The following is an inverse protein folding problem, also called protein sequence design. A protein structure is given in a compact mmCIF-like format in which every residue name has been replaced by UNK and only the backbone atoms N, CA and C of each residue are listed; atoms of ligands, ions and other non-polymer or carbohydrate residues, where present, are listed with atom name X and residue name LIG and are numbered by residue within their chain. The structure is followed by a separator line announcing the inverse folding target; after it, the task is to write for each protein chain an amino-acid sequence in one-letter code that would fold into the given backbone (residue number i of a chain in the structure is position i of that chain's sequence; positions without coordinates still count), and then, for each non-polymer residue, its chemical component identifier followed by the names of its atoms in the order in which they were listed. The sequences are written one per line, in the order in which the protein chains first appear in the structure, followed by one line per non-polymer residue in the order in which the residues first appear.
data_IF_834438904716
#
_entry.id   IF_834438904716
#
_cell.length_a   1.000
_cell.length_b   1.000
_cell.length_c   1.000
_cell.angle_alpha   90.00
_cell.angle_beta   90.00
_cell.angle_gamma   90.00
#
_symmetry.space_group_name_H-M   'P 1'
#
loop_
_entity.id
_entity.type
_entity.pdbx_description
1 polymer ?
#
# COMPACT_ATOMS: atom_id res chain seq x y z
N UNK A 1 30.94 -35.07 10.85
CA UNK A 1 32.07 -35.45 11.76
C UNK A 1 32.83 -34.04 12.49
N UNK A 2 32.56 -33.94 13.27
CA UNK A 2 33.06 -33.76 14.56
C UNK A 2 33.70 -31.80 14.76
N UNK A 3 32.09 -31.59 15.49
CA UNK A 3 32.96 -30.90 16.99
C UNK A 3 33.50 -29.93 17.29
N UNK A 4 33.23 -28.49 17.50
CA UNK A 4 33.96 -27.72 18.62
C UNK A 4 33.02 -26.94 18.95
N UNK A 5 32.26 -26.87 19.33
CA UNK A 5 32.32 -27.50 20.91
C UNK A 5 32.93 -26.06 21.54
N UNK A 6 32.53 -24.95 21.96
CA UNK A 6 33.27 -24.14 23.47
C UNK A 6 34.08 -23.27 23.23
N UNK A 7 33.83 -21.91 23.43
CA UNK A 7 35.07 -21.35 24.26
C UNK A 7 33.25 -20.32 24.84
N UNK A 8 32.88 -20.77 25.77
CA UNK A 8 32.55 -20.10 27.58
C UNK A 8 33.55 -19.53 27.63
N UNK A 9 33.86 -18.29 27.52
CA UNK A 9 34.67 -17.20 28.08
C UNK A 9 34.00 -16.63 28.95
N UNK A 10 33.60 -16.78 30.57
CA UNK A 10 33.62 -16.20 31.76
C UNK A 10 34.48 -15.15 31.84
N UNK A 11 34.01 -13.78 31.42
CA UNK A 11 34.94 -12.92 32.66
C UNK A 11 34.28 -11.88 32.75
N UNK A 12 33.72 -12.34 34.63
CA UNK A 12 32.93 -11.03 34.86
C UNK A 12 33.73 -10.49 35.02
N UNK A 13 33.95 -8.76 34.39
CA UNK A 13 34.43 -7.78 35.16
C UNK A 13 33.71 -6.61 35.31
N UNK A 14 33.54 -6.99 36.69
CA UNK A 14 32.53 -5.96 37.31
C UNK A 14 33.21 -4.38 37.18
N UNK A 15 32.99 -3.68 36.71
CA UNK A 15 32.94 -2.18 36.54
C UNK A 15 31.29 -1.58 37.14
N UNK A 16 30.90 -1.39 38.66
CA UNK A 16 30.19 -0.71 39.01
C UNK A 16 30.75 1.21 39.09
N UNK A 17 30.02 1.68 37.87
CA UNK A 17 30.35 3.25 38.08
C UNK A 17 29.00 3.92 37.98
N UNK A 18 28.58 4.04 39.08
CA UNK A 18 27.75 5.07 39.29
C UNK A 18 28.13 6.15 38.93
N UNK A 19 27.33 6.70 37.97
CA UNK A 19 27.47 8.09 37.43
C UNK A 19 25.84 8.00 37.05
N UNK A 20 25.07 8.70 38.25
CA UNK A 20 24.25 9.71 37.73
C UNK A 20 24.13 10.78 37.19
N UNK A 21 23.03 10.33 36.31
CA UNK A 21 22.88 11.73 35.57
C UNK A 21 21.52 11.66 34.93
N UNK A 22 20.83 12.85 35.59
CA UNK A 22 19.61 12.71 35.66
C UNK A 22 19.25 13.82 33.74
N UNK A 23 18.64 13.29 32.50
CA UNK A 23 18.58 14.23 31.69
C UNK A 23 18.63 13.07 30.48
N UNK A 24 18.23 11.34 30.76
CA UNK A 24 18.21 11.62 28.84
C UNK A 24 16.43 11.35 28.70
N UNK A 25 16.08 12.08 28.36
CA UNK A 25 14.64 12.09 27.66
C UNK A 25 15.65 11.33 26.67
N UNK A 26 15.24 9.79 26.50
CA UNK A 26 14.67 8.96 25.31
C UNK A 26 14.17 9.45 25.18
N UNK A 27 13.89 9.68 23.58
CA UNK A 27 13.13 10.10 22.84
C UNK A 27 12.92 8.72 22.08
N UNK A 28 11.98 7.92 22.77
CA UNK A 28 11.36 7.05 21.72
C UNK A 28 11.01 7.93 20.61
N UNK A 29 11.79 7.15 19.20
CA UNK A 29 11.01 7.77 18.07
C UNK A 29 9.83 7.21 18.04
N UNK A 30 8.63 7.50 17.59
CA UNK A 30 7.74 7.14 17.11
C UNK A 30 8.06 6.50 16.22
N UNK A 31 7.91 5.08 16.88
CA UNK A 31 7.86 3.86 15.59
C UNK A 31 6.57 4.48 14.91
N UNK A 32 6.65 4.82 13.51
CA UNK A 32 5.71 5.29 12.65
C UNK A 32 4.64 4.51 12.60
N UNK A 33 3.74 4.12 13.69
CA UNK A 33 2.58 3.46 13.49
C UNK A 33 2.11 3.71 12.32
N UNK A 34 1.71 3.27 11.39
CA UNK A 34 1.36 3.18 10.09
C UNK A 34 -0.19 3.64 10.00
N UNK A 35 -0.54 5.04 10.46
CA UNK A 35 -1.90 5.16 11.25
C UNK A 35 -2.46 4.92 9.69
N UNK A 36 -3.62 4.20 9.12
CA UNK A 36 -4.23 3.82 8.08
C UNK A 36 -4.50 5.15 7.68
N UNK A 37 -3.83 5.91 6.59
CA UNK A 37 -4.59 7.10 5.93
C UNK A 37 -5.84 7.14 6.03
N UNK A 38 -6.92 7.53 6.89
CA UNK A 38 -7.71 7.87 7.15
C UNK A 38 -7.85 8.97 6.37
N UNK A 39 -8.22 9.20 5.23
CA UNK A 39 -8.64 10.37 4.81
C UNK A 39 -9.45 11.37 5.95
N UNK A 40 -8.86 12.35 5.55
CA UNK A 40 -9.50 13.77 6.71
C UNK A 40 -10.66 13.63 6.05
N UNK A 41 -12.03 13.99 6.75
CA UNK A 41 -13.58 14.43 6.29
C UNK A 41 -12.96 15.02 5.27
N UNK A 42 -13.71 14.69 3.89
CA UNK A 42 -13.56 15.90 3.16
C UNK A 42 -15.29 17.17 2.88
N UNK A 43 -15.04 18.02 2.93
CA UNK A 43 -16.25 18.88 2.47
C UNK A 43 -17.23 18.28 1.44
N UNK A 44 -18.19 18.56 1.56
CA UNK A 44 -18.90 18.30 -0.18
C UNK A 44 -18.12 19.20 -1.21
N UNK A 45 -17.84 20.33 -0.83
CA UNK A 45 -17.29 21.15 -1.70
C UNK A 45 -16.13 20.37 -2.85
N UNK A 46 -15.08 19.60 -1.56
CA UNK A 46 -14.33 19.18 -2.09
C UNK A 46 -14.38 17.79 -2.46
N UNK A 47 -15.50 16.83 -2.11
CA UNK A 47 -15.90 15.82 -3.05
C UNK A 47 -16.50 16.08 -4.63
N UNK A 48 -17.53 17.33 -4.37
CA UNK A 48 -17.37 17.93 -5.81
C UNK A 48 -16.08 18.06 -6.62
N UNK A 49 -15.17 18.19 -6.25
CA UNK A 49 -14.10 18.60 -7.10
C UNK A 49 -13.48 17.12 -7.40
N UNK A 50 -13.04 16.45 -6.40
CA UNK A 50 -12.46 14.94 -6.80
C UNK A 50 -13.31 14.11 -7.85
N UNK A 51 -14.74 14.26 -8.08
CA UNK A 51 -15.85 13.55 -8.82
C UNK A 51 -16.20 14.63 -10.14
N UNK A 52 -15.68 16.32 -9.91
CA UNK A 52 -15.70 16.30 -11.00
C UNK A 52 -15.16 15.76 -12.57
N UNK A 53 -14.10 15.34 -12.52
CA UNK A 53 -13.38 14.78 -13.83
C UNK A 53 -14.37 13.91 -14.39
N UNK A 54 -14.99 12.72 -13.41
CA UNK A 54 -15.99 11.60 -13.70
C UNK A 54 -17.29 12.00 -14.19
N UNK A 55 -17.79 13.22 -13.64
CA UNK A 55 -19.20 13.79 -13.71
C UNK A 55 -19.50 13.91 -14.96
N UNK A 56 -18.45 13.60 -15.68
CA UNK A 56 -19.40 13.52 -17.39
C UNK A 56 -19.26 12.15 -18.39
N UNK A 57 -19.11 11.50 -17.74
CA UNK A 57 -19.12 9.87 -18.01
C UNK A 57 -20.49 9.13 -17.62
N UNK A 58 -20.52 8.35 -18.64
CA UNK A 58 -21.76 7.26 -18.11
C UNK A 58 -22.03 6.91 -16.95
N UNK A 59 -23.23 6.95 -16.19
CA UNK A 59 -23.37 6.18 -14.71
C UNK A 59 -23.06 4.94 -14.26
N UNK A 60 -23.02 4.00 -15.38
CA UNK A 60 -22.50 3.24 -15.32
C UNK A 60 -21.01 2.74 -14.43
N UNK A 61 -20.43 3.62 -15.83
CA UNK A 61 -18.89 3.83 -16.17
C UNK A 61 -18.30 4.58 -14.65
N UNK A 62 -19.03 5.28 -13.73
CA UNK A 62 -19.05 6.41 -12.66
C UNK A 62 -19.17 5.21 -11.37
N UNK A 63 -20.52 4.57 -11.57
CA UNK A 63 -20.40 3.25 -10.11
C UNK A 63 -19.70 2.16 -10.37
N UNK A 64 -18.70 1.92 -11.57
CA UNK A 64 -17.33 1.19 -11.79
C UNK A 64 -15.77 1.94 -11.55
N UNK A 65 -15.83 2.97 -11.36
CA UNK A 65 -14.92 3.83 -10.78
C UNK A 65 -14.94 3.81 -9.19
N UNK A 66 -16.43 4.66 -8.99
CA UNK A 66 -16.87 4.37 -7.19
C UNK A 66 -15.97 2.64 -7.08
N UNK A 67 -16.75 1.84 -7.48
CA UNK A 67 -16.92 0.50 -6.83
C UNK A 67 -14.60 0.13 -6.51
N UNK A 68 -14.27 0.02 -7.57
CA UNK A 68 -13.05 0.39 -7.83
C UNK A 68 -12.29 1.17 -7.00
N UNK A 69 -12.36 2.37 -6.45
CA UNK A 69 -11.95 3.11 -5.54
C UNK A 69 -11.30 2.65 -4.60
N UNK A 70 -12.50 1.70 -4.18
CA UNK A 70 -12.60 1.17 -2.56
C UNK A 70 -11.20 0.21 -2.97
N UNK A 71 -10.34 -0.20 -3.71
CA UNK A 71 -9.07 -1.18 -4.07
C UNK A 71 -7.88 -0.22 -4.31
N UNK A 72 -7.83 0.57 -3.56
CA UNK A 72 -6.48 1.61 -4.43
C UNK A 72 -5.20 1.02 -4.67
N UNK A 73 -5.25 -0.43 -4.10
CA UNK A 73 -3.32 -0.96 -4.60
C UNK A 73 -4.30 -1.51 -5.33
N UNK A 74 -5.22 -2.88 -5.71
CA UNK A 74 -5.30 -3.19 -6.63
C UNK A 74 -5.50 -2.49 -8.38
N UNK A 75 -5.80 -0.88 -8.04
CA UNK A 75 -6.32 -0.31 -9.22
C UNK A 75 -4.60 0.16 -9.79
N UNK A 76 -3.55 0.70 -8.86
CA UNK A 76 -2.33 0.66 -8.66
C UNK A 76 -2.24 -0.28 -9.44
N UNK A 77 -2.05 -1.23 -8.96
CA UNK A 77 -1.34 -3.02 -9.49
C UNK A 77 -1.84 -2.95 -10.94
N UNK A 78 -3.00 -2.63 -11.14
CA UNK A 78 -3.67 -2.75 -12.99
C UNK A 78 -2.53 -1.57 -13.26
N UNK A 79 -2.79 -0.65 -12.88
CA UNK A 79 -2.10 0.14 -13.95
C UNK A 79 -0.99 -0.03 -14.21
N UNK A 80 -0.25 -0.83 -13.37
CA UNK A 80 1.51 -0.67 -14.26
C UNK A 80 1.63 -1.92 -14.73
N UNK A 81 0.42 -3.00 -14.73
CA UNK A 81 0.63 -3.93 -15.29
C UNK A 81 -0.13 -4.07 -16.72
N UNK A 82 -0.85 -3.14 -17.53
CA UNK A 82 -1.39 -2.19 -18.19
C UNK A 82 -0.59 -1.78 -18.65
N UNK A 83 0.58 -0.99 -17.91
CA UNK A 83 1.68 -0.10 -18.56
C UNK A 83 2.84 -1.28 -19.11
N UNK A 84 2.85 -2.52 -18.72
CA UNK A 84 3.95 -3.39 -19.20
C UNK A 84 3.05 -4.48 -20.19
N UNK A 85 1.62 -4.31 -20.87
CA UNK A 85 1.43 -5.18 -21.49
C UNK A 85 1.01 -4.04 -22.57
N UNK A 86 1.08 -3.32 -22.80
CA UNK A 86 0.96 -2.40 -24.05
C UNK A 86 0.43 -2.96 -25.29
N UNK A 87 1.22 -3.97 -25.70
CA UNK A 87 0.71 -5.27 -27.17
C UNK A 87 -0.84 -5.79 -26.73
N UNK A 88 -1.15 -5.69 -25.99
CA UNK A 88 -2.57 -6.57 -25.90
C UNK A 88 -3.83 -5.76 -25.41
N UNK A 89 -4.18 -6.23 -26.77
CA UNK A 89 -5.99 -5.28 -26.57
C UNK A 89 -7.29 -6.04 -26.92
N UNK A 90 -8.24 -5.26 -26.95
CA UNK A 90 -9.55 -5.83 -27.11
C UNK A 90 -9.87 -7.45 -26.10
N UNK A 91 -10.06 -8.32 -26.74
CA UNK A 91 -10.47 -9.93 -26.61
C UNK A 91 -9.15 -10.56 -25.80
N UNK A 92 -7.99 -10.10 -26.08
CA UNK A 92 -6.55 -10.32 -25.49
C UNK A 92 -6.15 -10.05 -24.39
N UNK A 93 -7.14 -8.82 -24.10
CA UNK A 93 -6.62 -8.07 -22.73
C UNK A 93 -7.34 -8.43 -21.47
N UNK A 94 -9.04 -8.65 -22.52
CA UNK A 94 -9.85 -9.48 -21.36
C UNK A 94 -9.61 -10.53 -20.61
N UNK A 95 -9.16 -11.66 -21.47
CA UNK A 95 -8.42 -12.75 -21.08
C UNK A 95 -7.36 -12.77 -20.23
N UNK A 96 -6.69 -12.05 -20.23
CA UNK A 96 -5.23 -11.61 -19.37
C UNK A 96 -5.64 -11.40 -18.03
N UNK A 97 -6.72 -9.67 -18.38
CA UNK A 97 -7.04 -9.40 -17.18
C UNK A 97 -8.11 -10.34 -16.41
N UNK A 98 -9.08 -11.41 -16.85
CA UNK A 98 -9.29 -12.12 -16.17
C UNK A 98 -8.70 -13.54 -15.27
N UNK A 99 -7.19 -13.60 -15.57
CA UNK A 99 -6.69 -14.31 -14.92
C UNK A 99 -6.27 -13.70 -13.64
N UNK A 100 -6.15 -12.67 -13.49
CA UNK A 100 -5.69 -11.53 -12.35
C UNK A 100 -6.52 -12.05 -11.48
N UNK A 101 -6.18 -11.70 -10.18
CA UNK A 101 -7.16 -11.54 -9.06
C UNK A 101 -7.55 -10.69 -8.82
N UNK A 102 -7.98 -9.29 -9.11
CA UNK A 102 -8.10 -7.75 -8.61
C UNK A 102 -10.27 -8.34 -8.93
N UNK A 103 -10.47 -6.80 -7.99
CA UNK A 103 -11.97 -7.30 -7.91
C UNK A 103 -12.29 -7.05 -9.16
N UNK A 104 -13.56 -7.22 -10.00
CA UNK A 104 -14.39 -7.18 -10.70
C UNK A 104 -14.32 -5.79 -11.41
N UNK A 105 -14.67 -4.60 -10.57
CA UNK A 105 -14.64 -3.35 -10.64
C UNK A 105 -13.29 -2.77 -11.40
N UNK A 106 -12.11 -3.24 -10.56
CA UNK A 106 -10.99 -3.30 -11.08
C UNK A 106 -10.44 -3.45 -12.45
N UNK A 107 -11.13 -4.64 -12.51
CA UNK A 107 -11.41 -5.09 -14.01
C UNK A 107 -11.49 -4.37 -15.02
N UNK A 108 -12.91 -4.18 -15.07
CA UNK A 108 -13.77 -3.59 -15.64
C UNK A 108 -13.11 -2.33 -16.08
N UNK A 109 -12.64 -1.89 -15.13
CA UNK A 109 -11.70 -0.55 -16.09
C UNK A 109 -10.85 -0.51 -16.63
N UNK A 110 -9.95 -1.57 -16.47
CA UNK A 110 -8.74 -1.75 -18.10
C UNK A 110 -9.66 -2.08 -19.28
N UNK A 111 -10.92 -1.99 -19.35
CA UNK A 111 -11.62 -2.49 -20.41
C UNK A 111 -11.72 -1.10 -21.49
N UNK A 112 -11.71 0.06 -20.74
CA UNK A 112 -12.14 1.58 -20.89
C UNK A 112 -10.64 1.97 -21.06
N UNK A 113 -10.08 2.60 -22.76
CA UNK A 113 -9.15 3.10 -22.69
C UNK A 113 -8.89 4.73 -22.67
#
# INVERSE_FOLDING_TARGET
MKFIKQSLSLLLSSCLVLTTTPGAFAQAAPSAAQVPLQAAPQTPEQLQQLVAPIALYPDSLVAQILAAATYPDQVVEADRWLQQHTELKGEQLGEEVDKQSWDPSVKALTEFP
#
